data_IF_298182037586
#
_entry.id   IF_298182037586
#
_cell.length_a   1.000
_cell.length_b   1.000
_cell.length_c   1.000
_cell.angle_alpha   90.00
_cell.angle_beta   90.00
_cell.angle_gamma   90.00
#
_symmetry.space_group_name_H-M   'P 1'
#
loop_
_entity.id
_entity.type
_entity.pdbx_description
1 polymer ?
#
# COMPACT_ATOMS: atom_id res chain seq x y z
N UNK A 1 30.81 0.74 33.10
CA UNK A 1 30.00 1.58 31.42
C UNK A 1 29.42 0.08 30.34
N UNK A 2 28.49 -0.41 31.57
CA UNK A 2 27.64 -1.15 30.93
C UNK A 2 27.35 -0.66 29.26
N UNK A 3 27.73 -1.63 28.42
CA UNK A 3 27.12 -1.95 27.20
C UNK A 3 25.52 -2.13 26.95
N UNK A 4 24.94 -1.17 26.88
CA UNK A 4 23.46 -1.85 26.54
C UNK A 4 23.72 -2.58 26.10
N UNK A 5 23.16 -3.71 25.81
CA UNK A 5 22.41 -5.04 24.69
C UNK A 5 21.49 -4.31 23.82
N UNK A 6 22.04 -3.50 22.94
CA UNK A 6 21.01 -3.11 21.88
C UNK A 6 20.71 -4.39 20.99
N UNK A 7 19.15 -4.91 21.75
CA UNK A 7 18.70 -6.08 20.90
C UNK A 7 17.92 -5.93 19.72
N UNK A 8 18.76 -6.10 18.70
CA UNK A 8 18.01 -5.66 17.68
C UNK A 8 16.74 -6.01 17.30
N UNK A 9 15.72 -5.82 16.46
CA UNK A 9 14.20 -6.31 16.07
C UNK A 9 14.47 -6.16 14.68
N UNK A 10 14.31 -8.10 14.62
CA UNK A 10 14.31 -8.42 13.39
C UNK A 10 12.82 -9.57 13.11
N UNK A 11 12.70 -8.79 11.77
CA UNK A 11 11.15 -9.64 11.36
C UNK A 11 12.01 -10.47 10.40
N UNK A 12 11.29 -12.08 10.49
CA UNK A 12 11.67 -13.12 9.51
C UNK A 12 10.25 -13.00 8.46
N UNK A 13 10.61 -12.75 7.31
CA UNK A 13 9.49 -13.05 6.38
C UNK A 13 9.79 -13.76 5.23
N UNK A 14 8.23 -14.01 4.50
CA UNK A 14 8.44 -15.25 3.54
C UNK A 14 8.94 -16.53 3.87
N UNK A 15 9.20 -17.68 2.60
CA UNK A 15 9.33 -19.17 3.21
C UNK A 15 10.32 -19.14 2.98
N UNK A 16 11.91 -20.35 3.07
CA UNK A 16 12.72 -20.72 2.37
C UNK A 16 12.22 -21.66 1.53
N UNK A 17 12.90 -21.34 0.15
CA UNK A 17 12.91 -22.24 -1.09
C UNK A 17 11.59 -21.82 -1.71
N UNK A 18 10.29 -20.91 -1.18
CA UNK A 18 9.33 -20.37 -2.38
C UNK A 18 9.44 -19.22 -2.22
N UNK A 19 9.57 -19.15 -3.68
CA UNK A 19 9.74 -17.36 -4.42
C UNK A 19 8.74 -16.96 -4.05
N UNK A 20 7.61 -17.11 -4.55
CA UNK A 20 6.25 -16.62 -4.48
C UNK A 20 5.98 -15.38 -3.14
N UNK A 21 6.17 -16.56 -2.29
CA UNK A 21 5.63 -16.18 -0.96
C UNK A 21 7.45 -15.22 -0.29
N UNK A 22 7.76 -14.94 -0.51
CA UNK A 22 9.23 -14.45 -0.57
C UNK A 22 8.81 -12.85 -1.66
N UNK A 23 8.60 -12.83 -2.46
CA UNK A 23 8.27 -12.16 -3.23
C UNK A 23 6.98 -10.99 -2.66
N UNK A 24 5.72 -11.87 -2.39
CA UNK A 24 4.84 -10.74 -1.52
C UNK A 24 5.15 -10.34 -0.61
N UNK A 25 6.10 -11.17 0.65
CA UNK A 25 6.64 -10.26 1.80
C UNK A 25 7.21 -9.43 1.41
N UNK A 26 8.92 -9.37 0.67
CA UNK A 26 9.05 -8.15 -0.48
C UNK A 26 8.34 -6.78 -0.39
N UNK A 27 7.49 -7.35 -1.47
CA UNK A 27 6.29 -5.90 -2.13
C UNK A 27 5.43 -5.73 -0.81
N UNK A 28 5.25 -6.15 0.37
CA UNK A 28 4.46 -5.95 1.19
C UNK A 28 5.22 -4.97 1.80
N UNK A 29 6.03 -5.28 2.14
CA UNK A 29 7.53 -4.78 3.24
C UNK A 29 7.66 -2.82 2.61
N UNK A 30 7.52 -3.25 1.13
CA UNK A 30 8.06 -2.16 0.47
C UNK A 30 6.97 -1.15 0.65
N UNK A 31 5.61 -1.58 0.44
CA UNK A 31 4.04 -0.80 0.43
C UNK A 31 4.10 0.21 1.56
N UNK A 32 4.54 -1.01 3.23
CA UNK A 32 3.97 -0.52 4.47
C UNK A 32 4.83 -0.01 4.76
N UNK A 33 6.24 0.33 4.77
CA UNK A 33 7.70 0.70 5.09
C UNK A 33 8.58 2.09 4.40
N UNK A 34 7.68 2.79 4.33
CA UNK A 34 8.40 4.09 3.34
C UNK A 34 9.38 4.54 3.51
N UNK A 35 10.20 3.84 4.90
CA UNK A 35 11.96 4.55 5.41
C UNK A 35 12.48 3.58 5.15
N UNK A 36 12.20 2.23 4.40
CA UNK A 36 13.47 1.63 3.82
C UNK A 36 14.59 2.04 3.07
N UNK A 37 15.54 1.67 4.03
CA UNK A 37 16.96 2.43 3.12
C UNK A 37 17.82 1.82 2.49
N UNK A 38 18.39 0.63 2.72
CA UNK A 38 19.07 -0.33 2.37
C UNK A 38 18.72 -1.77 2.82
N UNK A 39 18.90 -2.35 1.30
CA UNK A 39 18.96 -3.95 0.79
C UNK A 39 20.13 -4.52 1.12
N UNK A 40 20.96 -5.24 1.62
CA UNK A 40 21.64 -6.69 1.11
C UNK A 40 20.92 -7.83 0.60
N UNK A 41 21.84 -8.12 -0.45
CA UNK A 41 21.38 -9.30 -1.63
C UNK A 41 22.43 -10.68 -1.00
N UNK A 42 22.10 -11.36 0.41
CA UNK A 42 22.91 -12.34 0.99
C UNK A 42 22.83 -13.73 0.24
N UNK A 43 24.07 -13.55 -0.46
CA UNK A 43 24.23 -14.90 -1.44
C UNK A 43 25.35 -16.12 -1.04
N UNK A 44 24.68 -17.53 -1.33
CA UNK A 44 25.50 -18.53 -1.05
C UNK A 44 25.18 -19.32 -2.08
N UNK A 45 26.62 -18.98 -3.08
CA UNK A 45 26.33 -20.07 -4.21
C UNK A 45 25.14 -19.60 -5.15
N UNK A 46 24.14 -20.05 -5.89
CA UNK A 46 23.47 -19.95 -6.16
C UNK A 46 21.82 -19.92 -5.54
N UNK A 47 22.11 -19.71 -3.98
CA UNK A 47 20.50 -19.26 -3.32
C UNK A 47 20.88 -17.86 -2.81
N UNK A 48 19.49 -17.12 -2.47
CA UNK A 48 19.50 -15.63 -2.24
C UNK A 48 18.25 -15.75 -1.42
N UNK A 49 19.08 -14.93 -0.21
CA UNK A 49 17.80 -14.05 0.94
C UNK A 49 18.16 -12.27 0.40
N UNK A 50 17.53 -11.86 1.54
CA UNK A 50 17.69 -10.38 1.71
C UNK A 50 17.60 -9.75 3.12
N UNK A 51 18.29 -9.29 3.49
CA UNK A 51 18.34 -8.47 4.91
C UNK A 51 18.46 -7.03 4.67
N UNK A 52 17.25 -6.24 4.69
CA UNK A 52 16.76 -4.74 4.36
C UNK A 52 16.98 -4.30 5.82
N UNK A 53 16.91 -2.74 5.97
CA UNK A 53 17.19 -2.03 7.21
C UNK A 53 16.22 -0.71 6.90
N UNK A 54 15.33 -0.64 7.93
CA UNK A 54 15.43 1.04 7.93
C UNK A 54 16.25 2.50 8.09
N UNK A 55 15.87 3.26 8.37
CA UNK A 55 15.94 4.48 8.69
C UNK A 55 15.99 4.48 10.62
N UNK A 56 15.41 3.74 11.14
CA UNK A 56 14.84 3.62 12.67
C UNK A 56 16.07 1.97 13.01
N UNK A 57 16.44 1.85 11.94
CA UNK A 57 16.92 0.46 12.64
C UNK A 57 16.67 -0.78 12.78
N UNK A 58 15.43 -1.00 12.51
CA UNK A 58 14.65 -2.40 12.31
C UNK A 58 14.91 -3.07 10.96
N UNK A 59 15.54 -4.79 11.48
CA UNK A 59 15.91 -5.05 10.31
C UNK A 59 14.45 -6.07 9.64
N UNK A 60 14.55 -6.33 8.49
CA UNK A 60 13.78 -7.34 7.90
C UNK A 60 14.37 -8.41 6.99
N UNK A 61 14.17 -9.64 7.36
CA UNK A 61 15.05 -10.73 6.64
C UNK A 61 14.00 -11.31 5.74
N UNK A 62 14.06 -11.22 4.29
CA UNK A 62 13.01 -12.19 3.45
C UNK A 62 14.21 -13.09 3.03
N UNK A 63 13.83 -14.50 3.76
CA UNK A 63 14.26 -15.66 3.55
C UNK A 63 14.84 -15.99 2.08
N UNK A 64 15.55 -17.62 1.91
CA UNK A 64 16.21 -17.73 0.78
C UNK A 64 15.11 -18.87 -0.16
N UNK A 65 14.32 -17.68 -0.62
CA UNK A 65 13.53 -17.87 -2.01
C UNK A 65 13.77 -17.81 -3.06
N UNK A 66 14.77 -17.54 -3.29
CA UNK A 66 15.53 -16.87 -4.61
C UNK A 66 16.94 -17.52 -5.55
N UNK A 67 16.79 -17.63 -6.06
CA UNK A 67 18.43 -17.94 -6.62
C UNK A 67 18.87 -17.77 -8.11
N UNK A 68 19.61 -18.36 -8.56
CA UNK A 68 20.38 -17.65 -9.91
C UNK A 68 21.30 -19.01 -10.66
N UNK A 69 21.61 -18.78 -11.62
CA UNK A 69 22.25 -19.60 -12.63
C UNK A 69 21.65 -20.56 -13.18
N UNK A 70 20.64 -20.19 -13.53
CA UNK A 70 19.80 -20.84 -13.98
C UNK A 70 18.15 -20.47 -15.08
N UNK A 71 17.26 -21.40 -15.77
CA UNK A 71 15.56 -20.75 -16.23
C UNK A 71 15.01 -21.63 -15.47
N UNK A 72 14.46 -20.56 -14.72
CA UNK A 72 12.92 -20.91 -13.56
C UNK A 72 12.63 -19.90 -12.82
N UNK A 73 11.59 -20.24 -12.03
CA UNK A 73 10.97 -19.30 -11.14
C UNK A 73 11.60 -18.14 -10.22
N UNK A 74 12.86 -18.91 -9.39
CA UNK A 74 13.98 -18.63 -8.47
C UNK A 74 15.06 -17.45 -8.96
N UNK A 75 15.39 -17.58 -10.35
CA UNK A 75 15.99 -16.29 -11.15
C UNK A 75 15.30 -15.01 -11.52
N UNK A 76 13.59 -15.65 -12.01
CA UNK A 76 12.98 -14.54 -12.59
C UNK A 76 12.30 -14.02 -10.70
N UNK A 77 11.93 -14.48 -10.17
CA UNK A 77 12.10 -13.70 -8.65
C UNK A 77 13.15 -12.76 -8.42
N UNK A 78 14.40 -13.18 -8.17
CA UNK A 78 15.61 -12.52 -8.10
C UNK A 78 15.23 -11.15 -9.00
N UNK A 79 15.08 -11.42 -10.18
CA UNK A 79 15.24 -10.19 -10.95
C UNK A 79 14.26 -9.22 -10.63
N UNK A 80 12.78 -9.70 -10.56
CA UNK A 80 11.80 -8.94 -9.74
C UNK A 80 11.86 -8.11 -8.44
N UNK A 81 12.41 -9.03 -7.55
CA UNK A 81 13.03 -8.15 -6.07
C UNK A 81 14.13 -7.24 -6.39
N UNK A 82 15.14 -7.44 -7.30
CA UNK A 82 15.71 -6.51 -7.05
C UNK A 82 15.62 -5.08 -8.10
N UNK A 83 14.85 -5.43 -9.67
CA UNK A 83 13.84 -4.69 -9.83
C UNK A 83 12.77 -3.84 -8.88
N UNK A 84 12.54 -3.85 -8.29
CA UNK A 84 11.74 -3.63 -7.36
C UNK A 84 12.25 -2.51 -6.62
N UNK A 85 13.48 -2.87 -5.67
CA UNK A 85 14.05 -1.98 -4.93
C UNK A 85 14.61 -1.17 -5.46
N UNK A 86 15.15 -0.97 -6.79
CA UNK A 86 15.69 -0.09 -7.30
C UNK A 86 14.54 1.15 -7.52
N UNK A 87 13.67 0.92 -8.00
CA UNK A 87 12.42 1.65 -8.46
C UNK A 87 12.16 2.41 -7.26
N UNK A 88 12.22 1.54 -6.22
CA UNK A 88 11.92 2.24 -4.49
C UNK A 88 12.72 2.90 -4.13
N UNK A 89 14.13 3.44 -5.12
CA UNK A 89 15.49 3.44 -4.52
C UNK A 89 15.79 2.91 -3.56
N UNK A 90 15.82 1.90 -3.17
CA UNK A 90 16.46 1.24 -2.25
C UNK A 90 17.70 1.24 -2.24
N UNK A 91 19.08 1.44 -2.17
CA UNK A 91 19.94 0.70 -1.92
C UNK A 91 20.32 -0.50 -1.88
N UNK A 92 20.59 -1.21 -2.80
CA UNK A 92 21.30 -2.89 -2.97
C UNK A 92 22.82 -3.02 -2.82
N UNK A 93 23.23 -4.09 -2.28
CA UNK A 93 24.64 -4.26 -2.27
C UNK A 93 24.42 -5.55 -1.95
N UNK A 94 25.34 -6.08 -2.56
CA UNK A 94 25.87 -7.68 -2.58
C UNK A 94 26.42 -8.32 -1.77
N UNK A 95 26.71 -9.36 -0.96
CA UNK A 95 27.27 -10.50 0.24
C UNK A 95 27.49 -11.45 -0.21
N UNK A 96 28.57 -11.99 0.20
CA UNK A 96 28.21 -13.88 0.10
C UNK A 96 28.21 -14.13 1.50
N UNK A 97 27.69 -15.13 1.72
CA UNK A 97 27.35 -15.56 2.92
C UNK A 97 27.89 -17.16 3.34
N UNK A 98 27.97 -17.52 4.86
CA UNK A 98 28.04 -19.25 4.44
C UNK A 98 27.05 -19.88 4.13
N UNK A 99 26.93 -20.97 3.94
CA UNK A 99 25.67 -22.12 4.02
C UNK A 99 25.11 -22.48 5.91
N UNK A 100 25.96 -22.29 6.35
CA UNK A 100 25.78 -21.63 8.06
C UNK A 100 24.90 -20.75 8.43
N UNK A 101 25.48 -19.81 7.98
CA UNK A 101 24.93 -18.17 7.71
C UNK A 101 23.43 -18.43 7.37
N UNK A 102 22.79 -18.69 6.15
CA UNK A 102 21.90 -18.89 5.39
C UNK A 102 20.89 -20.25 5.80
N UNK A 103 21.23 -20.72 6.89
CA UNK A 103 20.50 -21.98 7.37
C UNK A 103 19.86 -20.98 8.77
N UNK A 104 20.85 -20.55 9.33
CA UNK A 104 20.40 -19.84 10.47
C UNK A 104 19.15 -18.52 10.21
N UNK A 105 19.72 -17.84 8.73
CA UNK A 105 19.04 -17.05 8.68
C UNK A 105 16.98 -17.86 8.06
N UNK A 106 17.18 -18.43 7.34
CA UNK A 106 16.28 -19.61 7.11
C UNK A 106 15.26 -19.77 8.45
N UNK A 107 15.90 -20.29 9.77
CA UNK A 107 15.61 -20.45 10.84
C UNK A 107 15.43 -19.73 11.71
N UNK A 108 15.26 -18.76 11.57
CA UNK A 108 14.89 -17.24 12.30
C UNK A 108 15.77 -17.14 13.73
N UNK A 109 17.11 -17.53 13.40
CA UNK A 109 17.75 -17.55 14.39
C UNK A 109 19.42 -16.61 14.51
N UNK A 110 19.46 -15.55 13.52
CA UNK A 110 20.56 -15.01 13.84
C UNK A 110 20.42 -14.17 14.89
N UNK A 111 21.76 -14.24 15.36
CA UNK A 111 22.17 -13.37 16.64
C UNK A 111 22.68 -11.82 15.87
N UNK A 112 22.04 -11.15 17.08
CA UNK A 112 22.74 -9.04 16.65
C UNK A 112 24.33 -9.17 16.21
N UNK A 113 25.11 -9.87 16.81
CA UNK A 113 26.49 -10.32 16.36
C UNK A 113 26.71 -10.76 15.25
N UNK A 114 25.86 -11.36 14.54
CA UNK A 114 25.79 -12.09 13.11
C UNK A 114 24.74 -10.67 12.03
N UNK A 115 24.25 -10.23 12.57
CA UNK A 115 23.85 -9.25 11.88
C UNK A 115 24.46 -7.71 11.60
N UNK A 116 25.62 -7.68 13.13
CA UNK A 116 26.86 -7.00 12.65
C UNK A 116 27.98 -7.37 11.87
N UNK A 117 28.30 -8.52 11.76
CA UNK A 117 28.86 -9.29 10.63
C UNK A 117 28.39 -9.16 9.54
N UNK A 118 27.46 -9.21 8.93
CA UNK A 118 26.84 -8.94 7.67
C UNK A 118 26.84 -8.04 7.18
N UNK A 119 26.75 -6.73 8.14
CA UNK A 119 27.35 -5.26 7.73
C UNK A 119 28.67 -4.82 7.59
N UNK A 120 29.76 -5.87 8.13
CA UNK A 120 30.82 -5.35 7.81
C UNK A 120 31.50 -6.11 6.88
N UNK A 121 30.96 -7.39 6.77
CA UNK A 121 31.58 -8.42 5.48
C UNK A 121 31.81 -7.34 4.11
N UNK A 122 32.35 -8.03 2.96
CA UNK A 122 32.89 -7.10 1.92
C UNK A 122 31.72 -7.44 1.17
N UNK A 123 31.62 -6.44 0.64
CA UNK A 123 30.54 -6.15 -0.47
C UNK A 123 31.15 -6.85 -2.02
N UNK A 124 30.90 -7.31 -2.63
CA UNK A 124 31.07 -7.71 -4.06
C UNK A 124 30.91 -7.04 -4.91
N UNK A 125 32.63 -7.31 -5.56
CA UNK A 125 33.09 -6.14 -6.60
C UNK A 125 33.84 -6.67 -7.37
N UNK A 126 33.46 -6.27 -9.32
CA UNK A 126 32.30 -5.59 -9.40
C UNK A 126 30.98 -6.23 -9.38
N UNK A 127 30.06 -4.85 -9.04
CA UNK A 127 28.66 -4.57 -9.26
C UNK A 127 28.05 -5.52 -10.16
N UNK A 128 27.18 -6.76 -9.99
CA UNK A 128 26.74 -7.97 -10.62
C UNK A 128 25.40 -7.94 -10.83
N UNK A 129 24.81 -7.25 -9.47
CA UNK A 129 22.99 -7.16 -9.52
C UNK A 129 22.14 -6.84 -11.27
N UNK A 130 23.06 -6.37 -11.99
CA UNK A 130 22.30 -6.03 -13.50
C UNK A 130 22.60 -7.64 -13.91
N UNK A 131 23.51 -8.15 -13.98
CA UNK A 131 23.50 -9.50 -14.30
C UNK A 131 22.65 -10.58 -14.22
N UNK A 132 21.64 -10.35 -13.07
CA UNK A 132 20.56 -11.27 -12.35
C UNK A 132 18.98 -10.82 -12.74
N UNK A 133 19.12 -9.35 -13.37
CA UNK A 133 18.27 -8.54 -14.00
C UNK A 133 18.00 -9.03 -15.77
N UNK A 134 19.34 -8.61 -16.58
CA UNK A 134 19.14 -8.54 -17.26
C UNK A 134 18.25 -9.77 -18.24
N UNK A 135 18.64 -11.53 -17.99
CA UNK A 135 18.26 -12.25 -18.55
C UNK A 135 16.61 -12.37 -18.74
N UNK A 136 16.02 -11.51 -17.56
CA UNK A 136 14.22 -11.35 -17.36
C UNK A 136 14.05 -10.64 -17.75
N UNK A 137 14.67 -9.25 -18.38
CA UNK A 137 14.45 -7.90 -18.32
C UNK A 137 13.16 -7.43 -19.53
N UNK A 138 13.06 -8.16 -20.22
CA UNK A 138 11.77 -7.99 -20.71
C UNK A 138 10.32 -8.21 -19.86
N UNK A 139 10.56 -9.52 -19.29
CA UNK A 139 9.54 -9.95 -18.23
C UNK A 139 9.44 -8.73 -16.99
N UNK A 140 10.63 -8.13 -16.37
CA UNK A 140 10.27 -7.42 -15.23
C UNK A 140 9.91 -5.53 -15.18
N UNK A 141 10.28 -5.67 -17.32
CA UNK A 141 9.83 -3.76 -17.64
C UNK A 141 8.13 -3.93 -17.60
N UNK A 142 7.67 -5.24 -17.66
CA UNK A 142 6.20 -4.64 -17.48
C UNK A 142 5.08 -4.66 -16.47
N UNK A 143 4.49 -3.39 -15.90
CA UNK A 143 3.85 -3.09 -14.92
C UNK A 143 3.14 -4.18 -14.05
N UNK A 144 2.51 -4.65 -15.36
CA UNK A 144 1.27 -5.99 -14.83
C UNK A 144 2.07 -7.14 -14.09
N UNK A 145 3.09 -7.42 -14.34
CA UNK A 145 3.96 -8.86 -13.97
C UNK A 145 4.44 -8.12 -12.62
N UNK A 146 4.76 -6.84 -11.96
CA UNK A 146 5.01 -6.59 -10.54
C UNK A 146 4.03 -5.51 -9.87
N UNK A 147 3.28 -5.42 -10.45
CA UNK A 147 2.06 -5.15 -9.47
C UNK A 147 0.90 -6.15 -8.47
N UNK A 148 0.88 -7.21 -9.23
CA UNK A 148 0.45 -8.28 -8.72
C UNK A 148 1.00 -8.65 -7.53
N UNK A 149 1.89 -8.47 -7.23
CA UNK A 149 3.01 -9.03 -5.65
C UNK A 149 2.38 -7.96 -4.44
N UNK A 150 2.02 -6.66 -4.91
CA UNK A 150 1.37 -5.31 -4.60
C UNK A 150 0.15 -5.90 -3.33
N UNK A 151 0.15 -5.90 -1.85
CA UNK A 151 -0.71 -6.26 -1.53
C UNK A 151 -2.19 -5.36 -1.97
N UNK A 152 -3.40 -6.34 -2.25
CA UNK A 152 -4.60 -4.78 -2.36
C UNK A 152 -5.26 -4.85 -1.07
N UNK A 153 -5.35 -4.20 -0.37
CA UNK A 153 -5.84 -3.41 0.89
C UNK A 153 -6.17 -2.08 1.03
N UNK A 154 -7.21 -1.81 1.60
CA UNK A 154 -7.29 -0.20 2.64
C UNK A 154 -6.27 0.39 2.63
N UNK A 155 -5.79 1.59 3.23
CA UNK A 155 -5.35 2.40 3.56
C UNK A 155 -5.74 2.64 4.98
N UNK A 156 -6.10 2.50 5.90
CA UNK A 156 -6.63 2.49 7.01
C UNK A 156 -6.51 3.59 7.69
N UNK A 157 -5.31 4.22 7.34
CA UNK A 157 -4.36 5.14 8.04
C UNK A 157 -5.50 6.51 7.54
N UNK A 158 -5.50 6.52 6.51
CA UNK A 158 -6.13 7.50 6.20
C UNK A 158 -7.75 8.04 5.60
N UNK A 159 -8.79 6.68 6.19
CA UNK A 159 -10.05 6.57 6.24
C UNK A 159 -10.72 7.60 7.57
N UNK A 160 -11.79 7.80 7.25
CA UNK A 160 -12.52 9.01 7.91
C UNK A 160 -12.74 8.64 8.96
N UNK A 161 -12.77 8.45 10.38
CA UNK A 161 -13.30 7.73 11.28
C UNK A 161 -14.47 7.64 11.14
N UNK A 162 -15.62 8.11 11.19
CA UNK A 162 -16.59 8.21 10.48
C UNK A 162 -17.42 7.32 9.53
N UNK A 163 -16.51 6.83 9.20
CA UNK A 163 -16.63 5.86 8.29
C UNK A 163 -15.55 4.46 8.58
N UNK A 164 -14.92 4.21 9.59
CA UNK A 164 -13.68 3.36 9.68
C UNK A 164 -14.14 2.25 9.98
N UNK A 165 -15.48 1.82 10.83
CA UNK A 165 -15.95 0.74 10.99
C UNK A 165 -16.63 -0.17 9.81
N UNK A 166 -17.04 0.53 8.96
CA UNK A 166 -17.12 0.54 7.43
C UNK A 166 -15.84 -0.16 6.83
N UNK A 167 -14.99 0.36 6.75
CA UNK A 167 -13.96 0.34 6.00
C UNK A 167 -13.10 -1.47 6.56
N UNK A 168 -13.36 -2.09 7.83
CA UNK A 168 -13.52 -2.98 8.64
C UNK A 168 -14.46 -3.92 8.30
N UNK A 169 -15.35 -4.07 7.88
CA UNK A 169 -16.60 -4.33 7.37
C UNK A 169 -16.11 -4.63 5.67
N UNK A 170 -15.50 -3.80 5.24
CA UNK A 170 -15.37 -4.11 3.71
C UNK A 170 -14.20 -5.82 3.25
N UNK A 171 -13.81 -5.79 4.14
CA UNK A 171 -12.96 -7.18 4.30
C UNK A 171 -13.65 -8.44 3.81
N UNK A 172 -14.94 -7.97 4.61
CA UNK A 172 -15.61 -9.47 4.72
C UNK A 172 -17.13 -9.16 3.27
N UNK A 173 -18.29 -7.85 4.10
CA UNK A 173 -18.69 -7.75 3.08
C UNK A 173 -18.34 -6.15 2.12
N UNK A 174 -17.61 -6.03 0.85
CA UNK A 174 -17.76 -5.03 0.22
C UNK A 174 -18.94 -4.17 0.12
N UNK A 175 -19.58 -4.65 -0.69
CA UNK A 175 -21.01 -4.30 -1.23
C UNK A 175 -21.81 -4.08 0.24
N UNK A 176 -22.24 -4.85 1.09
CA UNK A 176 -22.67 -4.37 2.67
C UNK A 176 -22.27 -2.46 3.28
N UNK A 177 -20.57 -2.57 2.82
CA UNK A 177 -20.32 -1.62 3.45
C UNK A 177 -19.91 -0.43 2.90
N UNK A 178 -19.98 -0.82 1.08
CA UNK A 178 -20.07 0.11 0.65
C UNK A 178 -21.67 1.02 0.15
N UNK A 179 -22.24 0.41 0.23
CA UNK A 179 -24.27 0.86 0.52
C UNK A 179 -24.33 1.64 1.86
N UNK A 180 -24.14 1.21 3.01
CA UNK A 180 -23.81 1.49 4.16
C UNK A 180 -23.22 3.25 4.17
N UNK A 181 -22.03 3.17 3.63
CA UNK A 181 -21.21 4.48 3.32
C UNK A 181 -22.07 5.66 2.73
N UNK A 182 -22.52 5.30 2.00
CA UNK A 182 -23.53 6.33 0.66
C UNK A 182 -24.41 6.57 1.38
N UNK A 183 -25.39 5.72 2.36
CA UNK A 183 -26.73 6.41 3.06
C UNK A 183 -25.59 7.05 4.67
N UNK A 184 -25.42 6.66 5.37
CA UNK A 184 -24.35 7.80 5.89
C UNK A 184 -24.19 8.48 5.97
N UNK A 185 -23.00 9.43 4.58
CA UNK A 185 -22.90 10.18 4.20
C UNK A 185 -24.22 11.44 4.00
N UNK A 186 -25.31 10.63 3.38
CA UNK A 186 -26.33 11.20 3.03
C UNK A 186 -27.04 11.85 4.45
N UNK A 187 -27.24 11.05 5.46
CA UNK A 187 -27.96 11.17 6.88
C UNK A 187 -26.75 12.43 7.64
N UNK A 188 -25.73 12.32 7.34
CA UNK A 188 -24.73 12.85 7.52
C UNK A 188 -25.25 14.54 7.50
N UNK A 189 -25.22 14.74 5.92
CA UNK A 189 -25.11 16.14 5.35
C UNK A 189 -26.85 16.34 5.89
N UNK A 190 -28.00 15.58 5.51
CA UNK A 190 -29.40 15.58 6.00
C UNK A 190 -29.01 16.59 7.64
N UNK A 191 -28.52 15.81 8.34
CA UNK A 191 -28.86 16.01 10.05
C UNK A 191 -28.05 17.10 10.04
N UNK A 192 -27.08 17.70 9.30
CA UNK A 192 -26.21 18.93 9.38
C UNK A 192 -26.45 20.06 8.40
N UNK A 193 -28.02 19.48 7.82
CA UNK A 193 -28.80 20.83 7.10
C UNK A 193 -30.32 20.81 7.16
N UNK A 194 -30.80 20.04 7.65
CA UNK A 194 -32.09 19.65 7.86
C UNK A 194 -33.13 19.76 6.71
N UNK A 195 -32.25 19.24 5.17
CA UNK A 195 -32.70 19.12 4.12
C UNK A 195 -33.07 17.56 3.96
N UNK A 196 -34.42 16.99 3.75
CA UNK A 196 -34.40 15.77 3.24
C UNK A 196 -35.23 15.65 1.64
N UNK A 197 -33.75 15.77 1.62
CA UNK A 197 -33.37 15.30 0.04
C UNK A 197 -32.62 13.97 -0.09
N UNK A 198 -32.76 12.84 -1.14
CA UNK A 198 -31.65 11.84 -1.16
C UNK A 198 -30.69 12.07 -2.48
N UNK A 199 -29.76 11.49 -2.32
CA UNK A 199 -29.05 11.55 -3.80
C UNK A 199 -28.12 12.51 -4.21
N UNK A 200 -28.34 12.45 -5.56
CA UNK A 200 -27.66 13.50 -6.04
C UNK A 200 -28.59 14.99 -6.22
N UNK A 201 -29.67 15.08 -5.42
CA UNK A 201 -30.75 16.25 -4.97
C UNK A 201 -30.34 16.77 -3.67
N UNK A 202 -30.07 16.02 -3.53
CA UNK A 202 -29.32 16.32 -1.82
C UNK A 202 -28.17 17.25 -2.35
N UNK A 203 -27.44 16.96 -2.52
CA UNK A 203 -26.25 17.40 -2.54
C UNK A 203 -25.81 18.72 -3.66
N UNK A 204 -27.33 18.72 -4.66
CA UNK A 204 -27.00 20.37 -5.45
C UNK A 204 -27.91 20.81 -4.38
N UNK A 205 -28.81 20.61 -3.81
CA UNK A 205 -29.41 21.75 -3.34
C UNK A 205 -28.70 22.18 -1.86
N UNK A 206 -27.82 21.23 -1.45
CA UNK A 206 -27.24 21.74 0.24
C UNK A 206 -26.08 22.30 -0.63
N UNK A 207 -25.21 21.90 -1.40
CA UNK A 207 -23.95 22.72 -2.28
C UNK A 207 -23.99 24.23 -3.10
N UNK A 208 -25.03 23.70 -3.78
CA UNK A 208 -25.22 24.80 -5.35
C UNK A 208 -26.52 26.18 -5.05
N UNK A 209 -26.10 26.42 -6.23
CA UNK A 209 -27.28 27.91 -6.28
C UNK A 209 -27.06 29.07 -5.43
N UNK A 210 -27.59 29.95 -5.49
CA UNK A 210 -28.32 31.62 -4.23
C UNK A 210 -28.06 30.86 -2.92
N UNK A 211 -29.40 29.77 -2.82
CA UNK A 211 -29.48 29.34 -1.78
C UNK A 211 -29.02 27.85 -0.96
N UNK A 212 -27.79 27.62 -1.89
CA UNK A 212 -26.57 26.99 -0.81
C UNK A 212 -26.79 26.79 0.28
N UNK A 213 -26.31 25.53 1.50
CA UNK A 213 -26.16 26.05 2.48
C UNK A 213 -24.85 25.67 3.12
N UNK A 214 -24.28 24.71 2.37
CA UNK A 214 -22.87 24.81 2.53
C UNK A 214 -21.88 25.09 1.28
N UNK A 215 -20.87 25.48 1.78
CA UNK A 215 -19.53 25.74 0.85
C UNK A 215 -18.23 25.75 1.64
N UNK A 216 -16.93 25.60 0.91
CA UNK A 216 -15.65 25.22 1.63
C UNK A 216 -14.98 26.88 1.19
N UNK A 217 -13.63 27.43 2.49
CA UNK A 217 -13.57 28.27 2.40
C UNK A 217 -12.25 28.19 1.34
N UNK A 218 -12.64 28.50 0.01
CA UNK A 218 -11.28 27.95 -1.14
C UNK A 218 -11.79 29.65 -1.88
N UNK A 219 -10.36 29.66 -2.47
CA UNK A 219 -10.45 31.17 -3.04
C UNK A 219 -10.94 30.72 -4.83
N UNK A 220 -11.29 29.41 -5.09
CA UNK A 220 -11.42 29.74 -6.60
C UNK A 220 -13.27 28.85 -6.67
N UNK A 221 -14.23 30.05 -7.13
CA UNK A 221 -15.17 29.00 -7.62
C UNK A 221 -15.52 28.05 -8.38
N UNK A 222 -14.60 28.09 -9.40
CA UNK A 222 -14.36 26.72 -9.89
C UNK A 222 -13.74 25.22 -9.03
N UNK A 223 -13.33 25.73 -8.06
CA UNK A 223 -12.93 24.62 -7.10
C UNK A 223 -13.96 24.08 -6.63
N UNK A 224 -14.89 24.91 -6.01
CA UNK A 224 -16.67 24.29 -5.51
C UNK A 224 -17.13 23.90 -6.54
N UNK A 225 -17.33 24.38 -7.35
CA UNK A 225 -18.07 23.42 -8.87
C UNK A 225 -17.18 22.70 -8.72
N UNK A 226 -15.97 21.90 -8.79
CA UNK A 226 -15.48 20.86 -8.93
C UNK A 226 -15.84 19.73 -7.76
N UNK A 227 -15.60 19.80 -6.30
CA UNK A 227 -15.72 19.49 -5.54
C UNK A 227 -17.38 19.10 -5.55
N UNK A 228 -18.30 20.04 -5.48
CA UNK A 228 -20.06 19.55 -5.71
C UNK A 228 -20.34 18.39 -6.99
N UNK A 229 -18.98 18.63 -8.01
CA UNK A 229 -19.59 17.64 -8.87
C UNK A 229 -18.63 16.20 -8.45
N UNK A 230 -18.11 16.36 -7.79
CA UNK A 230 -17.36 14.69 -7.37
C UNK A 230 -18.72 13.85 -6.33
N UNK A 231 -19.21 15.09 -5.91
CA UNK A 231 -20.38 14.62 -5.29
C UNK A 231 -21.59 13.77 -5.90
N UNK A 232 -21.78 14.60 -7.08
CA UNK A 232 -23.16 13.86 -7.99
C UNK A 232 -22.56 13.51 -8.44
N UNK A 233 -21.91 13.35 -9.01
CA UNK A 233 -20.99 12.59 -10.25
C UNK A 233 -20.43 10.84 -9.67
N UNK A 234 -20.00 10.94 -8.29
CA UNK A 234 -19.97 10.09 -7.40
C UNK A 234 -21.71 9.08 -7.25
N UNK A 235 -22.45 9.52 -6.38
CA UNK A 235 -23.48 9.46 -6.93
C UNK A 235 -24.50 8.67 -8.07
N UNK A 236 -24.07 9.57 -8.44
CA UNK A 236 -24.66 8.93 -9.59
C UNK A 236 -24.01 7.42 -10.91
N UNK A 237 -22.69 7.35 -10.64
CA UNK A 237 -21.59 6.57 -11.18
C UNK A 237 -21.93 5.27 -10.40
N UNK A 238 -21.80 4.89 -9.05
CA UNK A 238 -21.93 4.46 -7.85
C UNK A 238 -23.16 3.54 -7.30
N UNK A 239 -23.25 4.84 -6.34
CA UNK A 239 -24.73 4.61 -5.70
C UNK A 239 -25.81 4.17 -6.14
N UNK A 240 -26.41 4.96 -7.23
CA UNK A 240 -27.08 4.92 -8.30
C UNK A 240 -27.25 3.63 -8.79
N UNK A 241 -26.04 2.95 -9.63
CA UNK A 241 -25.71 1.77 -10.32
C UNK A 241 -26.00 0.52 -9.11
N UNK A 242 -25.60 0.83 -7.90
CA UNK A 242 -25.58 -0.55 -6.95
C UNK A 242 -27.66 -0.51 -6.30
N UNK A 243 -27.81 0.47 -6.77
CA UNK A 243 -29.54 -0.40 -6.44
C UNK A 243 -30.15 -0.21 -6.95
N UNK A 244 -29.57 -0.67 -8.74
CA UNK A 244 -30.71 -0.93 -10.01
C UNK A 244 -29.79 -2.47 -10.89
N UNK A 245 -28.60 -2.44 -9.95
CA UNK A 245 -27.86 -3.68 -10.65
C UNK A 245 -27.71 -4.67 -10.14
N UNK A 246 -27.12 -5.93 -10.64
CA UNK A 246 -26.14 -7.04 -9.69
C UNK A 246 -25.08 -6.56 -9.08
N UNK A 247 -24.53 -7.10 -8.48
CA UNK A 247 -23.44 -6.81 -7.46
C UNK A 247 -22.07 -6.65 -8.18
N UNK A 248 -21.44 -6.08 -8.33
CA UNK A 248 -20.22 -5.80 -9.18
C UNK A 248 -19.05 -6.59 -8.10
N UNK A 249 -18.82 -7.72 -8.61
CA UNK A 249 -17.82 -8.96 -8.09
C UNK A 249 -16.13 -8.24 -8.54
N UNK A 250 -16.03 -7.52 -8.60
CA UNK A 250 -14.18 -6.78 -9.10
C UNK A 250 -14.04 -5.78 -7.77
N UNK A 251 -13.31 -6.89 -7.14
CA UNK A 251 -12.76 -6.49 -5.96
C UNK A 251 -11.91 -5.17 -5.58
N UNK A 252 -11.38 -4.69 -7.33
CA UNK A 252 -10.34 -4.03 -7.64
C UNK A 252 -11.49 -2.62 -7.66
N UNK A 253 -12.62 -2.59 -8.63
CA UNK A 253 -13.50 -1.38 -8.29
C UNK A 253 -14.52 -0.92 -7.61
N UNK A 254 -14.29 -2.27 -6.67
CA UNK A 254 -14.85 -1.99 -4.93
C UNK A 254 -14.08 -0.94 -4.30
N UNK A 255 -12.52 -1.14 -4.26
CA UNK A 255 -11.81 -0.71 -3.42
C UNK A 255 -11.89 0.87 -4.17
N UNK A 256 -11.38 0.97 -5.49
CA UNK A 256 -11.48 2.54 -5.94
C UNK A 256 -12.92 3.27 -5.48
N UNK A 257 -13.91 2.54 -5.33
CA UNK A 257 -15.22 3.11 -5.22
C UNK A 257 -14.88 3.68 -3.56
N UNK A 258 -14.86 2.72 -3.04
CA UNK A 258 -14.55 2.74 -1.48
C UNK A 258 -13.97 4.31 -1.12
N UNK A 259 -12.65 4.34 -1.84
CA UNK A 259 -11.81 5.20 -1.87
C UNK A 259 -12.09 6.50 -2.35
N UNK A 260 -13.14 6.60 -2.94
CA UNK A 260 -13.78 7.54 -3.56
C UNK A 260 -15.03 8.13 -2.58
N UNK A 261 -15.80 7.36 -2.03
CA UNK A 261 -16.40 7.87 -1.14
C UNK A 261 -15.60 8.35 0.20
N UNK A 262 -14.26 7.66 0.22
CA UNK A 262 -13.60 8.03 1.69
C UNK A 262 -13.46 9.41 1.58
N UNK A 263 -13.42 10.34 0.43
CA UNK A 263 -13.02 11.38 -0.11
C UNK A 263 -14.13 12.80 0.16
N UNK A 264 -15.65 11.93 -0.18
CA UNK A 264 -16.86 12.82 0.24
C UNK A 264 -16.64 13.09 1.32
N UNK A 265 -16.61 12.24 2.14
CA UNK A 265 -16.14 12.19 3.57
C UNK A 265 -15.79 13.42 3.98
N UNK A 266 -14.47 13.31 3.71
CA UNK A 266 -13.26 14.34 4.20
C UNK A 266 -13.57 15.88 3.46
N UNK A 267 -14.26 16.20 2.48
CA UNK A 267 -14.58 16.68 1.84
C UNK A 267 -16.08 17.66 2.68
N UNK A 268 -16.79 16.76 2.98
CA UNK A 268 -18.09 17.12 4.08
C UNK A 268 -17.63 17.60 5.14
N UNK A 269 -16.76 16.97 5.54
CA UNK A 269 -16.11 17.53 7.01
C UNK A 269 -15.34 18.77 6.92
N UNK A 270 -15.09 19.19 5.94
CA UNK A 270 -14.27 20.52 5.24
C UNK A 270 -15.29 21.59 5.03
N UNK A 271 -16.66 21.34 4.58
CA UNK A 271 -17.21 22.10 4.48
C UNK A 271 -17.60 23.14 5.79
N UNK A 272 -17.78 24.57 5.52
CA UNK A 272 -18.73 25.51 6.38
C UNK A 272 -20.28 25.63 5.78
N UNK A 273 -20.95 25.82 7.28
CA UNK A 273 -22.23 26.97 7.11
C UNK A 273 -22.10 27.99 6.20
N UNK A 274 -23.47 28.26 5.28
CA UNK A 274 -23.11 29.39 4.69
C UNK A 274 -23.95 30.54 5.77
N UNK A 275 -23.08 31.55 6.15
CA UNK A 275 -24.29 32.44 7.02
C UNK A 275 -25.20 33.39 6.49
N UNK A 276 -26.15 33.25 7.13
CA UNK A 276 -27.28 33.89 5.98
C UNK A 276 -26.70 35.47 6.14
N UNK A 277 -26.95 36.17 4.48
CA UNK A 277 -26.68 37.34 4.24
C UNK A 277 -27.98 38.38 4.93
N UNK A 278 -27.42 39.04 5.83
CA UNK A 278 -27.59 40.02 6.73
C UNK A 278 -28.16 41.37 5.86
#
# INVERSE_FOLDING_TARGET
>A
MFKTENHYHIDYLGEAGITETCLHSMYNLIQTHSDLNTALLLTNDQSHAFLLKDLTENYYIIRSGFTSGYSGEGPKGLAKALTILNKHQIDTEEILVTSKLMSKLNNASLSDQEIDFIFREKIVRPIRLHDYIYPFENEVNQASNLKRYYPLELPYSIIDDRIFDLALLFKQDPDSALTKAYKRLEDIVRTRTGINEHSTKLFAHVFQGENALLTWDVPDNAEIKGRVNLFTGAYMAFRNARAHREKDENLIHQYREFLIINELYLLEQEAILIQPKE
#
